data_IF_677845009934
#
_entry.id   IF_677845009934
#
_cell.length_a   1.000
_cell.length_b   1.000
_cell.length_c   1.000
_cell.angle_alpha   90.00
_cell.angle_beta   90.00
_cell.angle_gamma   90.00
#
_symmetry.space_group_name_H-M   'P 1'
#
loop_
_entity.id
_entity.type
_entity.pdbx_description
1 polymer ?
#
# COMPACT_ATOMS: atom_id res chain seq x y z
N UNK A 1 10.29 15.63 -16.91
CA UNK A 1 8.79 15.00 -16.50
C UNK A 1 7.81 16.09 -16.40
N UNK A 2 6.78 15.91 -16.91
CA UNK A 2 5.84 17.39 -16.34
C UNK A 2 5.01 16.09 -15.15
N UNK A 3 4.98 16.67 -14.16
CA UNK A 3 4.34 16.65 -12.84
C UNK A 3 2.92 16.75 -12.84
N UNK A 4 2.58 17.61 -13.65
CA UNK A 4 0.74 17.91 -13.51
C UNK A 4 -0.16 16.87 -14.29
N UNK A 5 1.04 16.40 -15.88
CA UNK A 5 0.15 15.70 -16.76
C UNK A 5 0.68 14.38 -15.88
N UNK A 6 1.33 13.54 -15.15
CA UNK A 6 1.48 12.50 -14.73
C UNK A 6 0.67 12.57 -13.42
N UNK A 7 -0.14 13.71 -12.65
CA UNK A 7 -0.85 13.52 -11.74
C UNK A 7 -2.30 13.50 -12.12
N UNK A 8 -2.65 14.05 -13.93
CA UNK A 8 -3.93 13.54 -13.94
C UNK A 8 -4.21 12.74 -14.66
N UNK A 9 -2.91 12.07 -15.18
CA UNK A 9 -3.26 10.89 -15.91
C UNK A 9 -3.39 9.55 -14.52
N UNK A 10 -2.56 9.56 -13.87
CA UNK A 10 -2.34 8.73 -12.38
C UNK A 10 -3.84 8.90 -11.83
N UNK A 11 -4.29 10.21 -11.73
CA UNK A 11 -5.34 9.80 -11.09
C UNK A 11 -6.97 9.44 -11.78
N UNK A 12 -6.56 9.89 -13.11
CA UNK A 12 -7.54 9.11 -13.93
C UNK A 12 -7.73 7.51 -13.68
N UNK A 13 -6.41 7.30 -14.29
CA UNK A 13 -5.88 5.54 -13.79
C UNK A 13 -7.08 4.62 -12.61
N UNK A 14 -6.54 5.59 -11.39
CA UNK A 14 -6.83 5.14 -10.02
C UNK A 14 -8.38 5.16 -9.91
N UNK A 15 -9.08 6.02 -10.45
CA UNK A 15 -10.50 6.48 -10.19
C UNK A 15 -11.08 5.25 -11.07
N UNK A 16 -10.70 4.58 -12.51
CA UNK A 16 -11.66 3.99 -13.08
C UNK A 16 -11.15 2.50 -12.99
N UNK A 17 -10.12 2.47 -12.78
CA UNK A 17 -9.54 1.02 -12.68
C UNK A 17 -8.58 0.35 -11.37
N UNK A 18 -8.66 1.35 -10.63
CA UNK A 18 -7.68 1.41 -9.31
C UNK A 18 -7.85 -0.25 -8.76
N UNK A 19 -9.21 -0.14 -8.13
CA UNK A 19 -10.38 -1.11 -7.93
C UNK A 19 -9.44 -2.55 -8.34
N UNK A 20 -9.72 -2.73 -9.52
CA UNK A 20 -9.37 -3.78 -10.43
C UNK A 20 -7.94 -4.28 -10.44
N UNK A 21 -7.04 -3.10 -10.42
CA UNK A 21 -5.83 -3.78 -10.01
C UNK A 21 -4.93 -4.09 -8.32
N UNK A 22 -5.54 -3.41 -7.70
CA UNK A 22 -5.23 -3.58 -6.51
C UNK A 22 -5.84 -5.05 -5.86
N UNK A 23 -7.04 -4.81 -6.18
CA UNK A 23 -8.12 -5.99 -5.40
C UNK A 23 -8.29 -5.13 -4.29
N UNK A 24 -9.39 -4.72 -4.40
CA UNK A 24 -10.57 -3.71 -3.10
C UNK A 24 -8.83 -3.44 -1.59
N UNK A 25 -8.77 -2.26 -2.15
CA UNK A 25 -8.28 -1.46 -0.67
C UNK A 25 -8.87 -0.64 -0.21
N UNK A 26 -10.06 -1.22 0.50
CA UNK A 26 -10.95 -0.56 0.55
C UNK A 26 -12.08 -1.19 1.75
N UNK A 27 -12.58 -0.15 2.62
CA UNK A 27 -13.25 -1.08 3.63
C UNK A 27 -14.30 -2.08 2.94
N UNK A 28 -14.47 -3.76 3.92
CA UNK A 28 -13.57 -3.65 5.36
C UNK A 28 -12.35 -4.18 5.16
N UNK A 29 -11.29 -4.30 4.54
CA UNK A 29 -10.48 -4.78 4.28
C UNK A 29 -9.14 -3.23 3.91
N UNK A 30 -8.53 -3.11 4.79
CA UNK A 30 -7.20 -2.54 4.54
C UNK A 30 -6.08 -3.14 3.91
N UNK A 31 -6.09 -3.38 2.82
CA UNK A 31 -5.10 -4.31 2.22
C UNK A 31 -4.78 -6.15 1.87
N UNK A 32 -4.08 -6.96 1.90
CA UNK A 32 -3.80 -7.81 1.80
C UNK A 32 -3.96 -9.04 2.58
N UNK A 33 -4.29 -9.04 3.85
CA UNK A 33 -4.31 -9.39 5.23
C UNK A 33 -4.77 -9.01 6.18
N UNK A 34 -5.45 -7.63 6.09
CA UNK A 34 -5.69 -7.07 7.17
C UNK A 34 -6.94 -6.43 6.84
N UNK A 35 -7.75 -6.34 8.17
CA UNK A 35 -9.27 -6.18 8.05
C UNK A 35 -9.84 -5.27 9.42
N UNK A 36 -10.40 -4.22 9.01
CA UNK A 36 -11.12 -3.17 10.09
C UNK A 36 -11.84 -3.47 11.24
N UNK A 37 -12.64 -5.29 10.82
CA UNK A 37 -13.02 -5.79 11.94
C UNK A 37 -12.51 -6.12 13.34
N UNK A 38 -11.09 -6.44 12.60
CA UNK A 38 -9.91 -6.71 13.61
C UNK A 38 -9.29 -5.82 14.32
N UNK A 39 -8.55 -4.78 13.66
CA UNK A 39 -7.46 -3.55 13.30
C UNK A 39 -8.98 -2.36 14.64
N UNK A 40 -9.83 -2.40 14.15
CA UNK A 40 -10.74 -1.14 14.61
C UNK A 40 -9.98 0.07 14.73
N UNK A 41 -9.81 0.52 13.78
CA UNK A 41 -9.07 1.53 13.32
C UNK A 41 -9.71 2.96 13.53
N UNK A 42 -11.19 2.42 12.75
CA UNK A 42 -12.18 4.09 13.38
C UNK A 42 -12.64 4.22 15.00
N UNK A 43 -12.63 3.18 15.69
CA UNK A 43 -13.12 3.15 16.92
C UNK A 43 -14.30 3.99 17.35
N UNK A 44 -14.24 5.09 17.96
CA UNK A 44 -14.88 5.93 18.32
C UNK A 44 -14.09 7.67 17.39
N UNK A 45 -14.87 8.02 16.50
CA UNK A 45 -14.53 9.18 15.68
C UNK A 45 -15.18 10.62 16.29
N UNK A 46 -16.24 10.44 16.87
CA UNK A 46 -16.89 11.29 17.64
C UNK A 46 -16.12 12.81 18.17
N UNK A 47 -16.10 14.09 17.88
CA UNK A 47 -15.76 14.75 18.37
C UNK A 47 -13.90 14.91 17.79
N UNK A 48 -13.50 14.23 16.93
CA UNK A 48 -12.25 14.00 16.33
C UNK A 48 -12.07 14.91 15.22
N UNK A 49 -11.57 16.22 14.74
CA UNK A 49 -11.41 16.95 13.78
C UNK A 49 -10.61 16.36 12.92
N UNK A 50 -10.34 15.33 12.75
CA UNK A 50 -10.17 14.94 11.64
C UNK A 50 -9.03 13.48 11.83
N UNK A 51 -9.56 11.87 11.26
CA UNK A 51 -8.59 11.19 11.74
C UNK A 51 -8.75 10.45 9.64
N UNK A 52 -7.25 10.59 9.32
CA UNK A 52 -6.71 10.08 7.71
C UNK A 52 -6.55 8.54 8.49
N UNK A 53 -6.98 7.76 7.71
CA UNK A 53 -6.43 6.16 7.61
C UNK A 53 -6.19 5.50 6.52
N UNK A 54 -5.19 5.34 5.85
CA UNK A 54 -5.31 4.69 4.80
C UNK A 54 -4.13 3.16 4.42
N UNK A 55 -4.18 2.83 3.83
CA UNK A 55 -3.70 1.69 3.59
C UNK A 55 -2.91 1.56 1.98
N UNK A 56 -1.55 1.11 2.25
CA UNK A 56 -0.85 0.87 0.11
C UNK A 56 0.42 0.01 0.41
N UNK A 57 0.32 -0.64 -0.39
CA UNK A 57 1.53 -1.94 -0.71
C UNK A 57 2.69 -1.38 0.32
N UNK A 58 3.26 -2.10 0.80
CA UNK A 58 4.60 -2.43 1.55
C UNK A 58 5.76 -1.91 0.84
N UNK A 59 6.58 -0.48 0.80
CA UNK A 59 7.96 -0.52 0.06
C UNK A 59 8.63 -2.27 -0.13
N UNK A 60 9.01 -2.74 1.30
CA UNK A 60 9.74 -4.16 0.99
C UNK A 60 9.15 -5.08 -0.22
N UNK A 61 8.18 -5.18 0.02
CA UNK A 61 7.45 -5.95 -0.90
C UNK A 61 7.63 -5.63 -2.19
N UNK A 62 7.72 -4.54 -3.10
CA UNK A 62 7.92 -4.46 -4.20
C UNK A 62 9.64 -4.64 -4.15
N UNK A 63 10.13 -4.71 -3.26
CA UNK A 63 11.88 -4.99 -3.60
C UNK A 63 12.34 -6.14 -3.13
N UNK A 64 11.07 -7.45 -2.88
CA UNK A 64 11.44 -8.80 -2.95
C UNK A 64 10.80 -9.43 -3.81
N UNK A 65 11.63 -10.44 -5.02
CA UNK A 65 10.59 -11.17 -5.49
C UNK A 65 10.60 -12.90 -4.92
N UNK A 66 9.85 -13.97 -5.05
CA UNK A 66 9.75 -14.92 -4.59
C UNK A 66 10.40 -15.41 -6.05
N UNK A 67 11.69 -16.19 -6.34
CA UNK A 67 12.52 -17.13 -7.11
C UNK A 67 12.96 -18.45 -6.33
N UNK A 68 12.87 -19.45 -7.35
CA UNK A 68 13.67 -20.57 -6.83
C UNK A 68 13.55 -21.35 -5.32
N UNK A 69 12.20 -20.54 -4.62
CA UNK A 69 11.97 -21.33 -3.72
C UNK A 69 12.45 -20.41 -2.76
N UNK A 70 13.10 -19.34 -2.76
CA UNK A 70 13.79 -18.40 -2.02
C UNK A 70 13.18 -16.71 -2.25
N UNK A 71 13.21 -15.94 -0.81
CA UNK A 71 13.00 -14.44 -1.03
C UNK A 71 14.38 -14.09 -1.38
N UNK A 72 14.27 -13.06 -2.64
CA UNK A 72 15.55 -12.34 -2.94
C UNK A 72 15.53 -11.09 -2.93
N UNK A 73 15.58 -10.13 -2.94
CA UNK A 73 16.36 -8.85 -2.99
C UNK A 73 16.69 -8.38 -4.48
N UNK A 74 15.75 -7.75 -5.07
CA UNK A 74 16.03 -7.52 -6.49
C UNK A 74 15.77 -6.24 -7.22
N UNK A 75 15.34 -5.29 -6.10
CA UNK A 75 15.41 -3.76 -6.12
C UNK A 75 15.96 -3.30 -4.89
N UNK A 76 16.54 -1.95 -5.13
CA UNK A 76 16.92 -1.11 -3.87
C UNK A 76 15.38 -0.18 -3.45
N UNK A 77 15.77 -0.52 -2.14
CA UNK A 77 14.76 -0.18 -0.99
C UNK A 77 14.60 1.65 -1.42
N UNK A 78 16.16 2.34 -1.76
CA UNK A 78 16.17 3.41 -1.34
C UNK A 78 15.72 4.24 -2.62
N UNK A 79 15.44 3.87 -4.29
CA UNK A 79 15.67 4.16 -5.65
C UNK A 79 14.30 4.18 -5.00
N UNK A 80 14.29 5.77 -5.40
CA UNK A 80 12.70 6.46 -5.55
C UNK A 80 12.54 7.47 -6.61
N UNK A 81 13.19 6.75 -7.76
CA UNK A 81 12.97 7.46 -9.19
C UNK A 81 11.64 6.78 -9.49
N UNK A 82 11.62 7.67 -10.71
CA UNK A 82 10.15 7.67 -11.56
C UNK A 82 10.30 6.58 -12.72
N UNK A 83 9.40 5.62 -12.76
CA UNK A 83 9.45 4.48 -13.85
C UNK A 83 7.90 4.68 -14.54
N UNK A 84 7.53 4.03 -15.88
CA UNK A 84 6.48 3.50 -16.21
C UNK A 84 6.28 2.41 -16.07
N UNK A 85 4.62 1.89 -16.04
CA UNK A 85 4.00 0.88 -16.02
C UNK A 85 4.29 0.78 -17.82
N UNK A 86 4.58 -0.87 -17.83
CA UNK A 86 3.76 -1.00 -19.53
C UNK A 86 2.48 -1.32 -19.16
N UNK A 87 2.29 -1.37 -21.13
CA UNK A 87 0.60 -1.02 -21.07
C UNK A 87 0.05 -2.31 -20.95
N UNK A 88 1.03 -3.48 -20.58
CA UNK A 88 -0.10 -4.65 -19.85
C UNK A 88 -0.36 -4.90 -18.58
N UNK A 89 0.43 -3.77 -17.77
CA UNK A 89 -0.10 -3.73 -16.44
C UNK A 89 -0.92 -2.13 -16.28
N UNK A 90 -0.60 -1.29 -17.52
CA UNK A 90 -1.44 -0.23 -16.61
C UNK A 90 -2.34 0.40 -18.08
N UNK A 91 -3.08 -0.79 -18.70
CA UNK A 91 -3.93 -0.75 -19.97
C UNK A 91 -3.65 0.98 -20.79
N UNK A 92 -4.30 1.22 -21.75
CA UNK A 92 -4.13 2.28 -22.47
C UNK A 92 -3.67 3.50 -22.32
N UNK A 93 -2.93 3.97 -20.70
CA UNK A 93 -2.78 4.42 -20.25
C UNK A 93 -0.70 4.08 -19.80
N UNK A 94 -0.07 5.41 -19.90
CA UNK A 94 1.47 4.96 -19.45
C UNK A 94 1.40 5.83 -18.14
N UNK A 95 1.03 4.37 -17.12
CA UNK A 95 0.74 5.17 -15.84
C UNK A 95 2.75 5.19 -15.10
N UNK A 96 2.62 6.21 -14.36
CA UNK A 96 4.46 6.45 -14.20
C UNK A 96 4.18 7.08 -12.74
N UNK A 97 4.89 5.57 -12.10
CA UNK A 97 4.76 5.25 -10.21
C UNK A 97 6.20 5.70 -9.76
N UNK A 98 6.61 6.12 -8.62
CA UNK A 98 7.52 6.12 -8.51
C UNK A 98 7.47 5.53 -6.29
N UNK A 99 8.35 3.94 -6.67
CA UNK A 99 8.45 3.88 -5.24
C UNK A 99 8.59 4.79 -4.22
N UNK A 100 8.32 4.44 -3.04
CA UNK A 100 8.57 5.49 -1.79
C UNK A 100 8.66 4.50 -1.03
N UNK A 101 9.97 5.00 0.24
CA UNK A 101 10.20 4.50 1.48
C UNK A 101 9.36 4.96 2.60
N UNK A 102 9.20 4.03 3.48
CA UNK A 102 8.37 4.14 4.32
C UNK A 102 8.30 5.41 5.06
N UNK A 103 9.83 5.88 5.46
CA UNK A 103 10.17 7.34 5.52
C UNK A 103 9.55 8.48 5.08
N UNK A 104 9.48 8.39 4.07
CA UNK A 104 8.94 9.39 2.52
C UNK A 104 7.31 9.22 3.10
N UNK A 105 6.61 8.40 3.49
CA UNK A 105 4.99 8.82 3.75
C UNK A 105 5.36 8.89 5.06
N UNK A 106 5.97 8.33 6.45
CA UNK A 106 6.28 9.44 7.60
C UNK A 106 6.39 10.64 7.86
N UNK A 107 7.25 10.94 6.72
CA UNK A 107 7.95 11.98 6.64
C UNK A 107 6.89 13.28 5.90
N UNK A 108 6.18 12.90 5.13
CA UNK A 108 4.68 13.95 4.40
C UNK A 108 3.83 14.03 5.74
N UNK A 109 3.42 13.17 6.19
CA UNK A 109 1.97 13.23 7.28
C UNK A 109 2.88 13.94 8.02
N UNK A 110 3.72 14.61 8.54
CA UNK A 110 4.65 14.70 9.81
C UNK A 110 4.47 16.63 9.48
N UNK A 111 5.27 16.39 8.24
CA UNK A 111 5.14 17.99 7.51
C UNK A 111 4.05 18.48 7.21
N UNK A 112 2.52 17.67 6.80
CA UNK A 112 1.78 17.98 6.48
C UNK A 112 0.92 18.52 8.35
N UNK A 113 1.65 18.33 9.08
CA UNK A 113 0.84 18.39 10.66
C UNK A 113 -0.08 17.16 11.10
N UNK A 114 0.13 16.27 10.58
CA UNK A 114 -0.06 14.95 11.23
C UNK A 114 0.16 13.96 12.34
N UNK A 115 -0.16 13.80 13.31
CA UNK A 115 0.24 12.82 14.40
C UNK A 115 0.09 11.30 13.60
N UNK A 116 1.25 10.23 13.79
CA UNK A 116 0.84 9.36 13.46
C UNK A 116 0.39 8.71 14.68
N UNK A 117 -1.30 7.69 14.73
CA UNK A 117 -1.89 7.33 16.54
C UNK A 117 -1.45 5.90 16.28
N UNK A 118 -1.15 5.01 14.93
CA UNK A 118 -1.10 3.95 14.84
C UNK A 118 -0.59 3.33 13.92
N UNK A 119 0.32 2.73 13.28
CA UNK A 119 0.86 1.92 12.05
C UNK A 119 0.62 0.14 12.21
N UNK A 120 0.38 -0.06 11.19
CA UNK A 120 -0.12 -1.58 11.31
C UNK A 120 0.68 -2.37 10.02
N UNK A 121 1.74 -3.16 10.17
CA UNK A 121 2.69 -3.85 8.82
C UNK A 121 2.29 -5.65 8.94
N UNK A 122 2.10 -5.96 10.19
CA UNK A 122 1.62 -7.23 10.12
C UNK A 122 0.73 -7.78 9.75
N UNK A 123 0.78 -9.36 9.07
CA UNK A 123 -0.41 -9.47 8.07
C UNK A 123 -0.97 -10.46 9.43
N UNK A 124 -2.52 -10.62 8.81
CA UNK A 124 -3.28 -11.38 9.89
C UNK A 124 -3.36 -13.25 9.47
N UNK A 125 -2.96 -13.88 10.31
CA UNK A 125 -2.83 -15.52 10.52
C UNK A 125 -4.41 -15.99 9.67
N UNK A 126 -5.23 -15.26 10.50
CA UNK A 126 -6.94 -16.32 10.24
C UNK A 126 -7.09 -16.46 8.92
N UNK A 127 -6.93 -14.31 8.28
CA UNK A 127 -7.31 -13.81 7.26
C UNK A 127 -6.06 -14.75 5.77
N UNK A 128 -5.02 -14.53 6.49
CA UNK A 128 -4.24 -15.75 5.91
C UNK A 128 -4.47 -17.43 5.30
N UNK A 129 -4.66 -17.68 6.79
CA UNK A 129 -5.20 -19.12 6.43
C UNK A 129 -6.31 -19.62 5.96
N UNK A 130 -7.67 -18.76 6.09
CA UNK A 130 -9.06 -18.81 5.70
C UNK A 130 -8.61 -18.87 3.61
N UNK A 131 -7.65 -17.93 2.85
CA UNK A 131 -7.63 -18.10 1.74
C UNK A 131 -6.96 -19.37 1.18
N UNK A 132 -6.46 -20.18 1.47
CA UNK A 132 -5.91 -21.13 1.20
C UNK A 132 -5.35 -21.31 -0.27
N UNK A 133 -4.61 -20.05 0.03
CA UNK A 133 -4.07 -19.79 -1.29
C UNK A 133 -2.36 -20.22 -1.47
N UNK A 134 -2.07 -20.81 -2.06
CA UNK A 134 -0.55 -21.38 -2.21
C UNK A 134 0.28 -19.95 -3.14
N UNK A 135 -0.34 -19.00 -3.34
CA UNK A 135 0.49 -18.17 -4.23
C UNK A 135 2.17 -17.34 -3.65
N UNK A 136 2.78 -17.26 -4.54
CA UNK A 136 3.98 -16.66 -3.90
C UNK A 136 3.93 -15.06 -2.98
N UNK A 137 2.63 -14.43 -3.68
CA UNK A 137 2.25 -13.64 -2.69
C UNK A 137 1.60 -13.94 -1.43
N UNK A 138 0.88 -15.14 -1.24
CA UNK A 138 0.65 -15.35 0.09
C UNK A 138 1.99 -15.86 1.10
N UNK A 139 3.26 -17.09 0.23
CA UNK A 139 4.33 -17.53 0.96
C UNK A 139 5.15 -16.19 1.52
N UNK A 140 5.29 -14.97 0.60
CA UNK A 140 5.11 -13.37 1.21
C UNK A 140 5.31 -13.24 2.36
N UNK A 141 4.08 -12.83 2.40
CA UNK A 141 2.80 -12.24 3.42
C UNK A 141 3.32 -13.11 5.15
N UNK A 142 3.67 -14.50 4.99
CA UNK A 142 4.06 -15.22 6.38
C UNK A 142 5.98 -14.37 6.33
N UNK A 143 6.54 -13.81 5.48
CA UNK A 143 7.90 -13.35 5.77
C UNK A 143 8.16 -12.18 6.13
N UNK A 144 7.73 -11.44 5.31
CA UNK A 144 7.48 -9.66 5.11
C UNK A 144 5.95 -9.43 4.96
N UNK A 145 5.77 -7.65 5.56
CA UNK A 145 4.30 -7.00 5.21
C UNK A 145 4.45 -6.62 3.71
N UNK A 146 3.68 -7.08 3.21
CA UNK A 146 3.09 -7.00 2.11
C UNK A 146 2.16 -5.43 1.51
N UNK A 147 1.64 -5.16 2.91
CA UNK A 147 0.78 -3.64 3.08
C UNK A 147 1.15 -3.58 4.25
N UNK A 148 0.93 -1.86 4.45
CA UNK A 148 0.55 -1.24 5.91
C UNK A 148 -0.63 -0.07 5.83
N UNK A 149 -0.97 -0.02 7.33
CA UNK A 149 -1.77 0.91 7.30
C UNK A 149 -1.23 1.87 8.61
N UNK A 150 -1.54 3.35 7.78
CA UNK A 150 -1.45 4.23 9.10
C UNK A 150 -2.42 4.54 9.26
N UNK A 151 -2.78 4.68 10.64
CA UNK A 151 -3.88 5.45 11.08
C UNK A 151 -3.06 7.11 11.99
N UNK A 152 -3.52 8.08 11.02
CA UNK A 152 -3.05 9.79 11.61
C UNK A 152 -4.28 10.99 11.83
N UNK A 153 -3.92 11.36 12.77
CA UNK A 153 -4.93 12.42 12.75
C UNK A 153 -4.49 14.28 12.83
N UNK A 154 -4.85 14.52 12.19
CA UNK A 154 -4.68 15.98 11.69
C UNK A 154 -4.58 17.75 13.24
N UNK A 155 -2.96 17.89 13.63
CA UNK A 155 -2.91 18.26 14.73
C UNK A 155 -4.05 19.72 14.55
#
# INVERSE_FOLDING_TARGET
>A
MDKNAVYKTNSFYWDTNGNDFLGAIVLPFYGSFVSEEKCQLFGDVSGKKGVFIFSWSHPIHKCVVAENNMLAFNKCYFDESWYSLSPDLAGEGVLTLSDRKLSTYVNALSKAGFVIEQMIEQSDDEIMQSRDDNSDFAKKAKMLPLTFVIKARKL
#
